data_IF_583377031649
#
_entry.id   IF_583377031649
#
_cell.length_a   1.000
_cell.length_b   1.000
_cell.length_c   1.000
_cell.angle_alpha   90.00
_cell.angle_beta   90.00
_cell.angle_gamma   90.00
#
_symmetry.space_group_name_H-M   'P 1'
#
loop_
_entity.id
_entity.type
_entity.pdbx_description
1 polymer ?
#
# COMPACT_ATOMS: atom_id res chain seq x y z
N UNK A 1 14.69 -36.26 22.36
CA UNK A 1 14.57 -35.94 20.86
C UNK A 1 12.78 -35.47 20.84
N UNK A 2 11.84 -34.44 20.48
CA UNK A 2 10.83 -33.96 20.11
C UNK A 2 10.28 -35.78 19.48
N UNK A 3 9.17 -35.79 19.44
CA UNK A 3 8.28 -37.00 19.27
C UNK A 3 8.52 -36.59 17.35
N UNK A 4 8.63 -37.99 16.79
CA UNK A 4 8.80 -38.13 15.64
C UNK A 4 7.05 -37.61 14.94
N UNK A 5 6.91 -36.28 14.22
CA UNK A 5 5.41 -36.06 14.02
C UNK A 5 4.92 -36.78 12.67
N UNK A 6 3.74 -37.37 12.49
CA UNK A 6 3.10 -38.25 11.84
C UNK A 6 2.57 -37.29 10.66
N UNK A 7 3.60 -37.59 8.82
CA UNK A 7 3.03 -36.82 7.80
C UNK A 7 1.77 -36.46 7.64
N UNK A 8 0.76 -37.62 7.47
CA UNK A 8 -0.27 -37.32 7.56
C UNK A 8 -1.37 -36.72 8.33
N UNK A 9 -1.14 -36.69 9.57
CA UNK A 9 -1.68 -35.92 10.88
C UNK A 9 -0.89 -34.83 10.45
N UNK A 10 0.04 -34.51 10.29
CA UNK A 10 0.53 -33.41 10.19
C UNK A 10 -0.61 -32.08 8.52
N UNK A 11 -0.61 -32.45 7.73
CA UNK A 11 -1.31 -32.59 6.49
C UNK A 11 -2.71 -32.35 6.86
N UNK A 12 -3.44 -32.94 7.21
CA UNK A 12 -4.68 -33.34 8.18
C UNK A 12 -4.90 -31.52 8.81
N UNK A 13 -3.97 -31.47 9.77
CA UNK A 13 -4.02 -30.58 11.05
C UNK A 13 -4.18 -29.04 10.20
N UNK A 14 -3.00 -29.25 8.97
CA UNK A 14 -3.01 -27.95 8.10
C UNK A 14 -3.98 -27.63 7.67
N UNK A 15 -4.28 -28.49 6.83
CA UNK A 15 -5.66 -28.80 5.70
C UNK A 15 -6.69 -28.02 6.76
N UNK A 16 -7.17 -28.32 7.96
CA UNK A 16 -8.05 -28.29 8.62
C UNK A 16 -7.89 -26.76 9.51
N UNK A 17 -6.61 -26.49 9.93
CA UNK A 17 -6.87 -24.55 10.33
C UNK A 17 -7.08 -23.85 8.92
N UNK A 18 -6.38 -24.08 8.19
CA UNK A 18 -6.38 -23.42 6.61
C UNK A 18 -7.64 -23.11 6.52
N UNK A 19 -8.97 -24.36 6.27
CA UNK A 19 -10.25 -24.16 5.90
C UNK A 19 -11.18 -23.48 7.02
N UNK A 20 -10.91 -23.56 8.09
CA UNK A 20 -11.62 -23.58 9.11
C UNK A 20 -11.33 -21.44 9.35
N UNK A 21 -10.12 -21.25 9.02
CA UNK A 21 -9.57 -19.76 9.02
C UNK A 21 -10.51 -19.55 8.23
N UNK A 22 -10.47 -19.94 6.97
CA UNK A 22 -11.01 -18.92 4.95
C UNK A 22 -12.60 -19.23 6.29
N UNK A 23 -13.65 -19.79 6.92
CA UNK A 23 -14.77 -19.87 6.82
C UNK A 23 -15.81 -18.45 6.95
N UNK A 24 -14.88 -17.19 7.86
CA UNK A 24 -15.86 -15.75 7.89
C UNK A 24 -15.33 -15.32 6.64
N UNK A 25 -14.74 -15.65 5.24
CA UNK A 25 -14.33 -15.34 4.41
C UNK A 25 -15.77 -15.05 3.37
N UNK A 26 -16.49 -13.69 3.53
CA UNK A 26 -17.15 -12.82 2.79
C UNK A 26 -17.53 -12.82 1.37
N UNK A 27 -16.37 -13.00 0.67
CA UNK A 27 -16.33 -12.87 -0.82
C UNK A 27 -16.97 -13.83 -1.48
N UNK A 28 -17.87 -13.61 -2.15
CA UNK A 28 -18.85 -14.84 -3.01
C UNK A 28 -18.63 -14.42 -4.74
N UNK A 29 -17.48 -13.50 -5.25
CA UNK A 29 -17.92 -12.94 -6.36
C UNK A 29 -16.78 -14.05 -7.05
N UNK A 30 -16.75 -13.63 -8.74
CA UNK A 30 -16.44 -14.87 -9.59
C UNK A 30 -15.18 -14.99 -9.29
N UNK A 31 -14.19 -14.43 -8.79
CA UNK A 31 -12.52 -13.81 -8.44
C UNK A 31 -12.29 -14.61 -6.77
N UNK A 32 -13.08 -15.70 -6.49
CA UNK A 32 -12.78 -15.80 -4.90
C UNK A 32 -11.70 -16.63 -4.25
N UNK A 33 -11.08 -17.36 -5.59
CA UNK A 33 -10.13 -18.05 -5.20
C UNK A 33 -9.09 -17.37 -4.98
N UNK A 34 -8.95 -16.45 -6.29
CA UNK A 34 -7.78 -15.33 -6.10
C UNK A 34 -7.97 -14.90 -4.52
N UNK A 35 -8.77 -14.15 -4.21
CA UNK A 35 -9.05 -13.46 -2.78
C UNK A 35 -8.70 -14.50 -1.55
N UNK A 36 -8.99 -15.53 -1.58
CA UNK A 36 -8.88 -16.35 -0.99
C UNK A 36 -7.36 -16.85 -0.47
N UNK A 37 -6.60 -16.96 -1.89
CA UNK A 37 -5.37 -17.49 -1.59
C UNK A 37 -4.45 -15.99 -1.26
N UNK A 38 -4.88 -14.78 -1.91
CA UNK A 38 -4.45 -13.46 -1.18
C UNK A 38 -4.30 -13.35 0.48
N UNK A 39 -5.72 -13.54 1.03
CA UNK A 39 -5.86 -13.40 2.12
C UNK A 39 -5.38 -14.83 3.03
N UNK A 40 -4.68 -15.54 2.84
CA UNK A 40 -4.07 -16.90 2.99
C UNK A 40 -3.03 -16.36 3.16
N UNK A 41 -2.38 -15.51 2.37
CA UNK A 41 -0.95 -15.20 1.84
C UNK A 41 -0.21 -13.88 3.23
N UNK A 42 -1.22 -12.90 3.31
CA UNK A 42 -1.31 -11.87 4.17
C UNK A 42 -1.40 -12.92 5.67
N UNK A 43 -1.55 -13.31 5.78
CA UNK A 43 -2.38 -14.40 7.17
C UNK A 43 -0.99 -14.84 7.77
N UNK A 44 -0.19 -15.82 6.50
CA UNK A 44 0.86 -16.64 6.55
C UNK A 44 2.06 -15.33 6.95
N UNK A 45 2.43 -14.14 6.32
CA UNK A 45 3.50 -13.13 6.61
C UNK A 45 2.77 -12.51 7.55
N UNK A 46 1.82 -13.00 8.70
CA UNK A 46 1.83 -12.22 9.76
C UNK A 46 2.44 -13.14 10.97
N UNK A 47 3.35 -12.29 11.98
CA UNK A 47 3.95 -13.25 12.83
C UNK A 47 2.66 -13.62 14.09
N UNK A 48 2.30 -14.45 14.14
CA UNK A 48 1.30 -15.17 15.28
C UNK A 48 1.48 -14.39 16.36
N UNK A 49 2.78 -14.62 17.32
CA UNK A 49 2.67 -14.04 18.10
C UNK A 49 2.73 -12.61 19.04
N UNK A 50 2.87 -11.84 17.83
CA UNK A 50 2.73 -10.05 17.84
C UNK A 50 1.49 -9.82 17.14
N UNK A 51 1.28 -10.15 16.08
CA UNK A 51 0.25 -9.86 14.43
C UNK A 51 1.58 -8.67 14.38
N UNK A 52 2.45 -8.59 13.82
CA UNK A 52 3.48 -7.61 12.88
C UNK A 52 2.98 -8.85 11.35
N UNK A 53 2.78 -7.88 10.63
CA UNK A 53 3.64 -8.25 9.27
C UNK A 53 4.17 -8.14 8.27
N UNK A 54 4.88 -8.86 7.91
CA UNK A 54 6.51 -8.47 7.22
C UNK A 54 5.82 -8.50 5.87
N UNK A 55 6.51 -7.49 5.01
CA UNK A 55 6.03 -6.89 3.64
C UNK A 55 6.22 -8.02 2.47
N UNK A 56 7.35 -8.92 2.90
CA UNK A 56 7.42 -10.29 2.26
C UNK A 56 8.48 -11.04 3.25
N UNK A 57 8.33 -12.49 3.07
CA UNK A 57 9.65 -13.58 3.92
C UNK A 57 10.76 -13.69 3.06
N UNK A 58 11.37 -12.70 2.52
CA UNK A 58 12.70 -12.41 1.36
C UNK A 58 13.22 -11.30 1.38
N UNK A 59 14.29 -11.54 1.35
CA UNK A 59 15.42 -10.18 1.52
C UNK A 59 16.29 -10.45 0.09
N UNK A 60 16.36 -9.27 -0.64
CA UNK A 60 17.46 -9.03 -1.49
C UNK A 60 17.34 -9.74 -2.81
N UNK A 61 15.85 -10.22 -3.24
CA UNK A 61 15.65 -10.32 -4.59
C UNK A 61 15.32 -9.21 -5.27
N UNK A 62 16.19 -9.38 -6.60
CA UNK A 62 16.28 -8.12 -7.55
C UNK A 62 15.14 -7.83 -8.36
N UNK A 63 15.23 -6.78 -8.25
CA UNK A 63 13.75 -5.64 -9.14
C UNK A 63 14.15 -5.96 -10.38
N UNK A 64 15.82 -6.03 -10.71
CA UNK A 64 16.20 -5.97 -11.80
C UNK A 64 17.31 -7.10 -11.86
N UNK A 65 17.53 -8.39 -12.93
CA UNK A 65 18.50 -9.43 -12.54
C UNK A 65 19.85 -8.69 -13.10
N UNK A 66 20.97 -8.76 -11.67
CA UNK A 66 22.44 -8.05 -11.58
C UNK A 66 22.24 -6.89 -11.56
N UNK A 67 21.11 -6.28 -11.43
CA UNK A 67 20.63 -4.57 -10.38
C UNK A 67 21.15 -4.30 -9.37
N UNK A 68 21.16 -3.39 -8.62
CA UNK A 68 21.61 -2.58 -7.45
C UNK A 68 20.22 -2.61 -6.74
N UNK A 69 19.23 -2.86 -7.30
CA UNK A 69 17.80 -2.60 -6.81
C UNK A 69 17.80 -4.17 -5.90
N UNK A 70 18.07 -4.71 -5.07
CA UNK A 70 17.89 -5.46 -3.68
C UNK A 70 17.57 -5.45 -2.58
N UNK A 71 16.22 -5.28 -2.33
CA UNK A 71 16.03 -4.77 -0.69
C UNK A 71 15.62 -6.06 0.23
N UNK A 72 15.78 -5.58 1.75
CA UNK A 72 15.35 -6.45 2.69
C UNK A 72 13.76 -6.14 3.20
N UNK A 73 12.83 -7.11 3.01
CA UNK A 73 11.36 -7.14 3.20
C UNK A 73 11.00 -7.73 4.36
N UNK A 74 11.26 -8.37 4.91
CA UNK A 74 11.11 -8.98 6.70
C UNK A 74 10.76 -8.06 7.57
N UNK A 75 10.64 -7.08 6.90
CA UNK A 75 10.26 -5.81 8.11
C UNK A 75 8.74 -5.46 8.03
N UNK A 76 8.01 -5.38 8.94
CA UNK A 76 6.69 -4.51 8.72
C UNK A 76 6.69 -2.96 8.81
N UNK A 77 5.97 -2.66 7.53
CA UNK A 77 5.82 -1.43 6.77
C UNK A 77 4.25 -0.94 7.43
N UNK A 78 4.24 0.25 8.21
CA UNK A 78 3.13 0.97 8.48
C UNK A 78 2.16 1.16 7.66
N UNK A 79 2.48 1.84 6.55
CA UNK A 79 1.66 1.83 5.35
C UNK A 79 0.81 0.44 4.85
N UNK A 80 1.72 -0.89 4.55
CA UNK A 80 1.27 -2.03 3.90
C UNK A 80 0.44 -2.76 4.77
N UNK A 81 0.69 -3.00 6.23
CA UNK A 81 -0.12 -3.26 7.14
C UNK A 81 -1.67 -3.00 7.43
N UNK A 82 -1.06 -1.42 7.19
CA UNK A 82 -2.90 -0.50 7.54
C UNK A 82 -3.66 -1.45 6.10
N UNK A 83 -2.87 -1.07 5.06
CA UNK A 83 -3.44 -1.67 3.95
C UNK A 83 -4.20 -3.06 3.96
N UNK A 84 -3.45 -4.23 3.99
CA UNK A 84 -3.16 -5.46 4.82
C UNK A 84 -4.93 -5.51 5.73
N UNK A 85 -4.30 -4.84 6.81
CA UNK A 85 -5.49 -4.33 7.62
C UNK A 85 -7.02 -4.74 7.00
N UNK A 86 -7.14 -3.41 5.94
CA UNK A 86 -8.06 -3.13 5.11
C UNK A 86 -8.55 -4.31 4.26
N UNK A 87 -8.01 -5.06 3.50
CA UNK A 87 -8.25 -6.18 3.56
C UNK A 87 -9.13 -7.45 3.69
N UNK A 88 -8.18 -7.24 4.79
CA UNK A 88 -8.78 -8.16 6.08
C UNK A 88 -10.15 -8.24 6.55
N UNK A 89 -10.28 -6.62 7.12
CA UNK A 89 -11.52 -6.50 7.50
C UNK A 89 -12.86 -6.16 6.58
N UNK A 90 -12.23 -5.78 5.56
CA UNK A 90 -13.32 -6.03 4.55
C UNK A 90 -14.09 -7.57 4.24
N UNK A 91 -13.00 -8.48 4.29
CA UNK A 91 -13.49 -9.75 3.85
C UNK A 91 -13.60 -10.42 4.99
N UNK A 92 -13.80 -9.96 6.02
CA UNK A 92 -14.41 -10.41 7.89
C UNK A 92 -13.96 -11.14 8.42
N UNK A 93 -12.23 -10.72 8.53
CA UNK A 93 -11.09 -11.23 9.26
C UNK A 93 -10.87 -10.17 10.67
N UNK A 94 -11.26 -10.19 11.46
CA UNK A 94 -11.24 -9.25 12.75
C UNK A 94 -9.88 -9.37 13.66
N UNK A 95 -9.88 -10.76 13.80
CA UNK A 95 -9.32 -11.32 14.59
C UNK A 95 -7.57 -11.05 14.36
N UNK A 96 -7.12 -10.85 13.05
CA UNK A 96 -5.74 -10.57 12.59
C UNK A 96 -5.97 -9.06 12.98
N UNK A 97 -7.26 -8.25 12.60
CA UNK A 97 -7.10 -6.99 12.95
C UNK A 97 -7.15 -6.40 14.35
N UNK A 98 -7.50 -6.99 15.13
CA UNK A 98 -7.62 -6.72 16.59
C UNK A 98 -5.75 -7.14 17.36
N UNK A 99 -4.92 -8.27 16.63
CA UNK A 99 -4.05 -8.77 16.83
C UNK A 99 -2.71 -7.19 16.38
N UNK A 100 -2.86 -6.92 15.31
CA UNK A 100 -2.10 -5.81 13.96
C UNK A 100 -2.10 -4.46 15.32
N UNK A 101 -3.23 -4.53 15.70
CA UNK A 101 -3.46 -3.64 16.37
C UNK A 101 -2.88 -2.99 17.53
N UNK A 102 -2.97 -3.91 18.45
CA UNK A 102 -2.08 -4.58 19.13
C UNK A 102 -0.42 -4.38 19.14
N UNK A 103 -0.12 -4.83 17.83
CA UNK A 103 1.54 -5.12 17.39
C UNK A 103 1.64 -2.47 17.20
N UNK A 104 0.93 -2.44 16.59
CA UNK A 104 1.06 -1.29 16.16
C UNK A 104 1.15 -0.31 17.23
N UNK A 105 0.43 -0.26 18.52
CA UNK A 105 0.35 0.19 19.41
C UNK A 105 1.72 0.17 20.42
N UNK A 106 2.09 -1.22 20.52
CA UNK A 106 3.53 -1.16 21.11
C UNK A 106 5.18 -0.80 20.30
N UNK A 107 4.62 -0.40 18.95
CA UNK A 107 5.82 0.01 18.08
C UNK A 107 5.71 1.23 18.03
N UNK A 108 4.46 1.87 17.83
CA UNK A 108 4.33 3.80 17.78
C UNK A 108 4.34 4.27 19.50
N UNK A 109 4.34 3.15 20.14
CA UNK A 109 4.73 4.03 21.76
C UNK A 109 5.72 5.02 21.85
N UNK A 110 5.72 5.93 22.72
CA UNK A 110 6.52 7.00 22.47
C UNK A 110 6.35 8.28 22.15
N UNK A 111 7.37 8.67 21.59
CA UNK A 111 6.92 10.38 20.67
C UNK A 111 6.23 10.48 19.37
N UNK A 112 5.91 10.92 18.82
CA UNK A 112 5.02 11.42 17.32
C UNK A 112 6.38 11.20 16.52
N UNK A 113 6.91 12.44 16.81
CA UNK A 113 8.23 12.66 16.08
C UNK A 113 9.68 11.42 16.15
N UNK A 114 9.27 10.45 16.90
CA UNK A 114 10.24 8.93 16.71
C UNK A 114 9.00 8.06 16.06
N UNK A 115 7.94 7.90 15.48
CA UNK A 115 7.72 7.20 14.05
C UNK A 115 8.49 6.69 13.11
N UNK A 116 8.83 5.54 13.04
CA UNK A 116 9.18 5.07 12.06
C UNK A 116 8.76 4.95 11.16
N UNK A 117 8.58 4.64 9.78
CA UNK A 117 8.01 4.54 8.85
C UNK A 117 7.88 2.74 8.39
N UNK A 118 9.25 1.96 9.33
CA UNK A 118 8.98 0.51 9.21
C UNK A 118 9.70 0.20 10.83
N UNK A 119 9.13 -1.18 11.12
CA UNK A 119 9.99 -1.33 12.19
C UNK A 119 10.10 -3.06 12.43
N UNK A 120 10.62 -3.74 13.23
CA UNK A 120 10.97 -5.54 13.12
C UNK A 120 9.69 -6.38 13.76
N UNK A 121 9.90 -7.53 13.26
CA UNK A 121 8.58 -7.92 13.76
C UNK A 121 7.72 -7.95 15.19
N UNK A 122 8.46 -7.61 16.04
CA UNK A 122 8.09 -7.46 17.37
C UNK A 122 8.20 -6.06 17.85
N UNK A 123 8.58 -5.16 17.06
CA UNK A 123 8.24 -3.60 17.05
C UNK A 123 9.91 -3.02 17.14
N UNK A 124 10.58 -3.85 17.09
CA UNK A 124 12.07 -3.42 17.09
C UNK A 124 12.47 -1.98 16.16
N UNK A 125 13.19 -0.99 16.30
CA UNK A 125 13.92 0.12 16.22
C UNK A 125 15.12 0.38 15.15
N UNK A 126 15.27 -0.91 15.66
CA UNK A 126 17.06 -0.81 14.85
C UNK A 126 17.01 -1.60 13.52
N UNK A 127 16.23 -0.96 12.49
CA UNK A 127 17.00 -2.64 11.17
C UNK A 127 18.29 -1.59 10.15
N UNK A 128 19.30 -1.38 10.63
CA UNK A 128 20.87 -1.53 10.61
C UNK A 128 20.88 -1.83 9.23
N UNK A 129 20.79 -1.36 7.54
CA UNK A 129 21.28 -1.89 6.64
C UNK A 129 22.82 -2.01 6.80
N UNK A 130 23.09 -3.42 6.28
CA UNK A 130 24.42 -3.78 5.89
C UNK A 130 24.50 -5.16 4.91
N UNK A 131 25.35 -4.88 3.87
CA UNK A 131 25.60 -5.37 2.62
C UNK A 131 26.79 -7.05 3.32
N UNK A 132 26.06 -8.24 2.49
CA UNK A 132 26.76 -9.36 2.78
C UNK A 132 27.59 -10.02 1.88
N UNK A 133 28.59 -9.63 1.64
CA UNK A 133 29.39 -9.21 0.39
C UNK A 133 30.09 -10.83 -0.28
N UNK A 134 29.69 -11.61 1.00
CA UNK A 134 30.01 -13.22 0.42
C UNK A 134 28.77 -13.44 -0.05
N UNK A 135 28.10 -13.64 -0.42
CA UNK A 135 26.77 -14.23 -0.90
C UNK A 135 26.49 -13.99 -2.20
N UNK A 136 26.66 -14.18 -3.07
CA UNK A 136 26.68 -14.24 -4.51
C UNK A 136 25.30 -13.80 -4.86
N UNK A 137 24.47 -13.45 -4.10
CA UNK A 137 23.15 -12.63 -4.72
C UNK A 137 22.30 -13.42 -5.52
N UNK A 138 21.21 -13.59 -5.67
CA UNK A 138 20.03 -14.45 -6.65
C UNK A 138 20.38 -13.70 -7.82
N UNK A 139 20.77 -14.90 -9.08
CA UNK A 139 21.28 -14.80 -10.03
C UNK A 139 22.64 -14.01 -10.27
N UNK A 140 23.24 -14.10 -9.34
CA UNK A 140 25.00 -13.20 -9.22
C UNK A 140 24.11 -11.57 -8.61
N UNK A 141 22.92 -11.32 -8.56
CA UNK A 141 22.19 -10.42 -8.17
C UNK A 141 23.05 -9.37 -7.01
N UNK A 142 23.86 -8.39 -6.97
CA UNK A 142 24.07 -7.68 -5.59
C UNK A 142 24.31 -6.43 -5.96
N UNK A 143 24.02 -5.54 -4.80
CA UNK A 143 24.28 -6.48 -3.02
C UNK A 143 23.54 -7.31 -2.60
N UNK A 144 23.99 -8.02 -1.88
CA UNK A 144 23.02 -8.56 -0.78
C UNK A 144 22.72 -7.94 0.31
N UNK A 145 21.35 -7.02 0.63
CA UNK A 145 21.19 -6.25 1.99
C UNK A 145 20.70 -7.36 3.20
N UNK A 146 20.88 -6.59 4.51
CA UNK A 146 20.47 -7.02 5.60
C UNK A 146 19.72 -5.98 6.21
N UNK A 147 18.75 -5.72 6.62
CA UNK A 147 18.72 -4.48 7.36
C UNK A 147 17.86 -3.42 5.80
N UNK A 148 17.35 -2.38 6.56
CA UNK A 148 16.56 -1.33 5.24
C UNK A 148 16.88 -0.08 5.89
N UNK A 149 17.63 0.88 4.93
CA UNK A 149 17.80 2.32 5.27
C UNK A 149 16.74 3.26 5.54
N UNK A 150 15.82 2.53 4.42
CA UNK A 150 14.32 3.99 4.91
C UNK A 150 13.85 3.71 6.14
N UNK A 151 14.35 2.63 7.12
CA UNK A 151 14.21 3.19 9.11
C UNK A 151 14.29 4.28 9.15
N UNK A 152 15.45 4.73 8.89
CA UNK A 152 15.74 5.85 9.14
C UNK A 152 15.52 7.78 8.03
N UNK A 153 14.88 7.35 7.02
CA UNK A 153 13.62 8.16 6.50
C UNK A 153 12.89 9.23 7.03
N UNK A 154 12.72 9.95 6.52
CA UNK A 154 10.97 10.65 7.16
C UNK A 154 10.14 10.65 5.63
N UNK A 155 8.85 10.21 5.67
CA UNK A 155 7.52 10.25 5.09
C UNK A 155 6.59 10.88 5.72
N UNK A 156 6.50 11.71 5.17
CA UNK A 156 4.44 12.39 5.54
C UNK A 156 3.44 12.20 5.73
N UNK A 157 3.48 10.89 4.09
CA UNK A 157 2.36 9.79 3.80
C UNK A 157 1.91 8.88 5.31
N UNK A 158 2.99 8.94 5.99
CA UNK A 158 2.90 7.85 7.29
C UNK A 158 1.40 8.14 8.15
N UNK A 159 1.48 9.43 8.39
CA UNK A 159 0.41 9.73 9.14
C UNK A 159 -1.15 9.31 8.75
N UNK A 160 -1.32 9.75 7.28
CA UNK A 160 -2.64 9.88 6.22
C UNK A 160 -2.63 8.24 6.63
N UNK A 161 -1.92 7.13 6.78
CA UNK A 161 -2.14 5.59 6.52
C UNK A 161 -2.37 5.33 7.42
N UNK A 162 -1.86 5.81 8.50
CA UNK A 162 -2.27 5.73 10.04
C UNK A 162 -3.80 5.85 10.46
N UNK A 163 -3.96 7.24 10.13
CA UNK A 163 -5.40 7.68 10.37
C UNK A 163 -6.72 7.48 9.40
N UNK A 164 -6.39 6.60 8.11
CA UNK A 164 -6.80 5.70 7.36
C UNK A 164 -6.95 4.57 7.84
N UNK A 165 -6.37 3.79 8.63
CA UNK A 165 -6.65 2.52 9.28
C UNK A 165 -7.58 2.35 10.51
N UNK A 166 -7.29 3.77 11.15
CA UNK A 166 -7.97 4.25 12.09
C UNK A 166 -9.46 4.27 11.93
N UNK A 167 -10.19 5.00 11.03
CA UNK A 167 -11.13 5.15 10.25
C UNK A 167 -11.36 4.17 9.52
N UNK A 168 -11.06 3.17 9.13
CA UNK A 168 -11.70 2.19 8.38
C UNK A 168 -11.87 1.11 9.82
N UNK A 169 -10.87 1.25 10.68
CA UNK A 169 -11.25 -0.03 11.75
C UNK A 169 -12.79 0.89 12.48
N UNK A 170 -13.00 2.21 12.78
CA UNK A 170 -13.67 2.63 13.30
C UNK A 170 -15.07 2.60 12.57
N UNK A 171 -14.84 2.45 11.50
CA UNK A 171 -16.71 2.40 10.09
C UNK A 171 -16.65 0.99 10.32
N UNK A 172 -15.56 -0.16 10.69
CA UNK A 172 -16.04 -1.33 10.76
C UNK A 172 -16.51 -2.10 12.31
N UNK A 173 -16.97 -1.24 12.79
CA UNK A 173 -17.34 -1.07 13.88
C UNK A 173 -16.40 -1.56 15.60
N UNK A 174 -15.11 -1.94 15.22
CA UNK A 174 -14.20 -1.73 16.38
C UNK A 174 -13.90 -1.10 16.92
N UNK A 175 -14.16 -1.03 17.85
CA UNK A 175 -14.03 0.14 18.93
C UNK A 175 -12.44 0.23 18.93
N UNK A 176 -11.94 1.69 19.01
CA UNK A 176 -10.35 1.74 19.10
C UNK A 176 -10.17 2.35 20.77
N UNK A 177 -9.36 1.83 21.13
CA UNK A 177 -8.26 1.97 22.47
C UNK A 177 -8.14 3.47 23.06
N UNK A 178 -8.07 3.84 24.26
CA UNK A 178 -8.21 5.19 24.55
C UNK A 178 -6.62 5.83 23.96
N UNK A 179 -5.95 5.07 23.66
CA UNK A 179 -4.48 5.77 23.43
C UNK A 179 -4.11 6.18 21.78
N UNK A 180 -5.06 5.04 21.37
CA UNK A 180 -5.01 6.02 20.12
C UNK A 180 -6.22 7.07 19.23
N UNK A 181 -6.85 7.46 20.58
CA UNK A 181 -7.34 9.04 20.31
C UNK A 181 -6.08 10.11 20.65
N UNK A 182 -5.24 9.70 21.71
CA UNK A 182 -4.56 10.51 22.14
C UNK A 182 -3.48 10.36 21.09
N UNK A 183 -2.66 9.34 20.44
CA UNK A 183 -2.12 9.41 19.08
C UNK A 183 -2.52 10.49 18.08
N UNK A 184 -3.82 10.20 18.37
CA UNK A 184 -4.41 10.91 16.72
C UNK A 184 -3.82 12.36 16.78
N UNK A 185 -4.00 13.02 17.97
CA UNK A 185 -4.28 14.22 18.34
C UNK A 185 -2.30 14.82 18.34
N UNK A 186 -1.84 14.18 18.64
CA UNK A 186 -0.30 14.19 18.93
C UNK A 186 0.14 14.01 17.15
N UNK A 187 -0.30 13.15 16.14
CA UNK A 187 0.07 13.25 14.69
C UNK A 187 -0.14 14.06 13.96
N UNK A 188 -1.39 15.04 14.41
CA UNK A 188 -1.79 15.87 13.69
C UNK A 188 -1.30 17.06 13.96
N UNK A 189 -0.75 17.07 15.44
CA UNK A 189 -0.21 18.77 15.52
C UNK A 189 1.14 18.50 14.95
N UNK A 190 1.84 17.14 15.27
CA UNK A 190 3.23 17.32 14.13
C UNK A 190 3.22 17.42 13.23
N UNK A 191 2.10 16.99 11.92
CA UNK A 191 2.14 17.02 10.81
C UNK A 191 1.83 18.43 10.64
N UNK A 192 1.19 18.83 11.44
CA UNK A 192 0.20 20.48 10.44
C UNK A 192 1.77 21.45 10.51
N UNK A 193 2.85 21.16 11.87
CA UNK A 193 4.11 22.24 11.73
C UNK A 193 4.92 21.92 10.45
N UNK A 194 5.08 19.70 10.12
CA UNK A 194 5.70 19.41 9.34
C UNK A 194 5.45 19.27 7.76
N UNK A 195 3.78 19.64 7.25
CA UNK A 195 3.37 19.16 6.00
C UNK A 195 4.65 19.70 4.82
N UNK A 196 4.40 21.01 5.03
CA UNK A 196 5.07 21.64 4.10
C UNK A 196 6.75 21.62 3.79
N UNK A 197 6.99 20.49 4.54
CA UNK A 197 8.39 20.32 4.62
C UNK A 197 8.82 18.70 3.51
N UNK A 198 9.61 18.54 2.79
CA UNK A 198 10.29 17.88 2.06
C UNK A 198 10.21 16.18 2.57
N UNK A 199 10.08 15.19 2.14
CA UNK A 199 10.22 13.60 2.57
C UNK A 199 10.88 13.09 1.62
N UNK A 200 10.75 11.70 1.48
CA UNK A 200 11.53 10.37 0.78
C UNK A 200 10.39 9.60 -0.17
N UNK A 201 8.83 10.61 0.03
CA UNK A 201 8.03 10.30 -0.68
C UNK A 201 7.52 8.48 -0.30
N UNK A 202 6.28 7.69 -1.34
CA UNK A 202 6.21 6.27 -1.30
C UNK A 202 7.51 5.35 -1.47
N UNK A 203 8.41 5.82 -2.24
CA UNK A 203 9.01 5.06 -2.92
C UNK A 203 10.05 5.08 -2.12
N UNK A 204 10.51 5.55 -1.27
CA UNK A 204 11.80 5.52 -0.36
C UNK A 204 12.80 5.77 -1.14
N UNK A 205 12.97 6.86 -1.86
CA UNK A 205 14.15 6.99 -2.67
C UNK A 205 15.10 7.55 -1.98
N UNK A 206 16.69 6.89 -2.22
CA UNK A 206 17.69 7.51 -2.15
C UNK A 206 18.47 8.87 -2.50
N UNK A 207 17.70 9.39 -2.73
CA UNK A 207 17.54 10.68 -3.58
C UNK A 207 17.31 11.68 -2.18
N UNK A 208 17.66 12.94 -2.67
CA UNK A 208 17.55 14.12 -1.91
C UNK A 208 15.96 14.38 -1.71
N UNK A 209 15.14 14.36 -0.57
CA UNK A 209 13.68 14.62 0.03
C UNK A 209 13.27 15.95 -0.88
N UNK A 210 11.86 15.70 -1.81
CA UNK A 210 11.23 16.82 -2.53
C UNK A 210 9.58 16.46 -2.00
N UNK A 211 9.34 17.53 -2.26
CA UNK A 211 7.38 17.98 -1.59
C UNK A 211 6.91 16.75 -2.80
N UNK A 212 6.68 16.11 -2.68
CA UNK A 212 5.65 14.55 -3.13
C UNK A 212 4.71 14.79 -3.33
N UNK A 213 4.09 14.64 -4.52
CA UNK A 213 2.37 15.11 -4.21
C UNK A 213 1.92 13.73 -3.49
N UNK A 214 1.99 12.74 -3.54
CA UNK A 214 1.19 11.47 -3.11
C UNK A 214 1.35 11.79 -1.33
N UNK A 215 2.67 12.47 -0.75
CA UNK A 215 2.99 12.41 0.58
C UNK A 215 1.94 13.81 0.79
N UNK A 216 1.83 14.32 0.24
CA UNK A 216 0.82 15.67 0.52
C UNK A 216 -0.55 15.74 0.55
N UNK A 217 -0.76 14.51 0.17
CA UNK A 217 -2.35 14.25 -0.55
C UNK A 217 -1.97 13.25 1.01
N UNK A 218 -1.26 12.72 1.46
CA UNK A 218 -1.77 11.68 2.43
C UNK A 218 -1.62 12.34 3.58
N UNK A 219 -1.22 13.91 3.58
CA UNK A 219 -1.36 14.67 4.68
C UNK A 219 -2.53 15.02 4.74
N UNK A 220 -3.08 15.58 3.22
CA UNK A 220 -4.64 15.78 3.55
C UNK A 220 -5.60 14.55 3.59
N UNK A 221 -5.03 13.28 3.81
CA UNK A 221 -5.97 12.22 4.26
C UNK A 221 -5.73 12.26 5.57
N UNK A 222 -4.77 12.74 6.37
CA UNK A 222 -4.72 12.43 7.56
C UNK A 222 -5.72 13.41 8.56
N UNK A 223 -6.07 14.69 7.95
CA UNK A 223 -6.79 15.63 8.35
C UNK A 223 -8.42 15.92 7.88
N UNK A 224 -8.60 14.86 6.60
CA UNK A 224 -9.89 13.90 6.18
C UNK A 224 -10.40 13.46 7.22
N UNK A 225 -9.63 12.12 7.58
CA UNK A 225 -10.16 11.25 8.36
C UNK A 225 -10.34 11.81 9.71
N UNK A 226 -9.47 12.59 10.21
CA UNK A 226 -9.92 13.59 11.75
C UNK A 226 -11.43 13.89 11.56
N UNK A 227 -11.58 15.16 10.87
CA UNK A 227 -12.60 15.67 10.44
C UNK A 227 -13.88 15.07 10.44
N UNK A 228 -14.18 13.82 9.70
CA UNK A 228 -14.94 12.48 9.04
C UNK A 228 -15.37 11.70 10.48
N UNK A 229 -14.35 11.24 11.46
CA UNK A 229 -14.42 10.54 12.67
C UNK A 229 -14.91 11.67 13.80
N UNK A 230 -14.54 12.76 13.92
CA UNK A 230 -15.32 13.77 14.74
C UNK A 230 -16.82 14.18 14.82
N UNK A 231 -17.07 14.21 13.09
CA UNK A 231 -18.62 14.42 13.05
C UNK A 231 -19.34 12.93 12.89
N UNK A 232 -18.92 12.04 12.60
CA UNK A 232 -19.65 11.13 12.63
C UNK A 232 -19.53 9.88 13.33
N UNK A 233 -18.84 10.73 14.39
CA UNK A 233 -18.71 9.61 15.69
C UNK A 233 -18.86 10.30 17.22
N UNK A 234 -18.91 11.92 17.48
CA UNK A 234 -19.30 12.26 18.27
C UNK A 234 -17.83 13.02 19.21
N UNK A 235 -16.59 12.14 17.99
CA UNK A 235 -15.29 12.60 18.83
C UNK A 235 -14.88 14.19 19.07
N UNK A 236 -14.44 14.67 20.50
CA UNK A 236 -13.96 15.48 20.87
C UNK A 236 -12.77 16.62 20.12
N UNK A 237 -12.75 17.29 19.05
CA UNK A 237 -11.74 18.11 18.53
C UNK A 237 -11.72 19.13 18.21
N UNK A 238 -10.36 19.95 17.88
CA UNK A 238 -10.71 20.94 17.23
C UNK A 238 -10.77 21.07 15.53
N UNK A 239 -12.29 20.50 15.17
CA UNK A 239 -12.72 20.22 14.20
C UNK A 239 -12.56 20.77 12.51
N UNK A 240 -13.11 22.24 13.08
CA UNK A 240 -13.28 23.68 12.58
C UNK A 240 -11.61 23.74 11.95
N UNK A 241 -10.42 24.22 13.27
CA UNK A 241 -9.08 24.02 12.95
C UNK A 241 -8.97 22.88 11.44
N UNK A 242 -9.21 21.34 11.68
CA UNK A 242 -8.36 20.41 11.00
C UNK A 242 -9.04 20.61 9.54
N UNK A 243 -10.47 21.11 9.28
CA UNK A 243 -10.82 21.53 8.11
C UNK A 243 -10.52 22.90 7.40
N UNK A 244 -9.85 23.36 8.17
CA UNK A 244 -9.06 24.41 7.76
C UNK A 244 -7.29 24.22 6.99
N UNK A 245 -6.67 23.32 8.44
CA UNK A 245 -5.86 22.60 7.47
C UNK A 245 -6.27 21.81 6.50
N UNK A 246 -7.23 21.14 6.51
CA UNK A 246 -7.28 20.18 5.38
C UNK A 246 -7.65 20.81 4.03
N UNK A 247 -8.07 22.13 4.24
CA UNK A 247 -9.19 22.36 2.82
C UNK A 247 -7.17 23.26 2.36
N UNK A 248 -6.53 23.94 3.33
CA UNK A 248 -5.07 24.88 2.91
C UNK A 248 -4.23 23.58 1.97
N UNK A 249 -4.14 22.51 2.68
CA UNK A 249 -3.26 21.33 1.68
C UNK A 249 -3.90 21.10 0.49
N UNK A 250 -5.21 20.80 0.70
CA UNK A 250 -5.55 20.38 -0.57
C UNK A 250 -5.59 21.27 -1.84
N UNK A 251 -6.03 22.61 -1.41
CA UNK A 251 -5.22 23.53 -2.49
C UNK A 251 -3.86 23.93 -2.73
N UNK A 252 -3.21 23.63 -1.72
CA UNK A 252 -1.67 24.01 -1.89
C UNK A 252 -1.31 22.64 -3.20
N UNK A 253 -1.78 21.66 -2.65
CA UNK A 253 -1.86 20.29 -3.75
C UNK A 253 -1.82 20.41 -5.00
N UNK A 254 -3.25 21.36 -5.50
CA UNK A 254 -4.00 21.19 -6.03
C UNK A 254 -3.15 22.53 -7.40
N UNK A 255 -2.61 23.15 -6.25
CA UNK A 255 -1.55 24.60 -6.88
C UNK A 255 -0.08 24.35 -7.60
N UNK A 256 0.19 23.30 -6.50
CA UNK A 256 1.80 23.19 -7.34
C UNK A 256 2.30 21.08 -7.33
N UNK A 257 0.99 21.15 -7.43
CA UNK A 257 1.33 18.83 -7.73
C UNK A 257 0.93 18.98 -9.36
N UNK A 258 -0.08 20.08 -9.67
CA UNK A 258 -0.61 19.43 -11.03
C UNK A 258 0.19 20.53 -12.02
N UNK A 259 0.04 19.38 -13.02
CA UNK A 259 1.07 20.28 -14.54
C UNK A 259 -1.18 20.45 -15.23
N UNK A 260 -1.13 21.71 -15.95
CA UNK A 260 -2.34 22.15 -16.55
C UNK A 260 -2.21 21.94 -18.01
N UNK A 261 -0.48 22.12 -18.41
CA UNK A 261 -0.37 21.94 -19.95
C UNK A 261 -0.56 20.38 -19.75
N UNK A 262 -0.32 19.22 -19.40
CA UNK A 262 0.08 18.20 -19.88
C UNK A 262 -1.39 17.53 -18.85
N UNK A 263 -2.48 18.01 -17.95
CA UNK A 263 -3.41 18.30 -17.41
C UNK A 263 -3.46 16.78 -16.36
N UNK A 264 -1.80 16.60 -15.79
CA UNK A 264 -1.81 15.04 -14.76
C UNK A 264 -1.00 16.04 -13.34
N UNK A 265 -1.08 15.46 -12.33
CA UNK A 265 -0.64 15.48 -10.94
C UNK A 265 0.60 14.99 -11.79
N UNK A 266 1.85 15.52 -10.81
CA UNK A 266 3.27 15.12 -10.94
C UNK A 266 3.87 14.34 -10.02
N UNK A 267 4.60 13.98 -9.90
CA UNK A 267 5.32 13.18 -9.08
C UNK A 267 5.97 14.08 -7.32
N UNK A 268 6.59 15.08 -7.87
CA UNK A 268 6.56 15.91 -6.99
C UNK A 268 6.38 17.67 -7.14
N UNK A 269 6.09 18.77 -6.77
CA UNK A 269 6.14 20.02 -6.63
C UNK A 269 7.39 20.68 -7.91
N UNK A 270 6.90 21.19 -8.72
CA UNK A 270 7.87 21.54 -9.75
C UNK A 270 8.65 20.59 -10.35
N UNK A 271 7.86 19.32 -10.63
CA UNK A 271 8.62 18.15 -11.31
C UNK A 271 7.83 17.81 -12.50
N UNK A 272 8.10 17.33 -13.89
CA UNK A 272 8.09 16.88 -15.12
C UNK A 272 7.11 15.78 -15.24
N UNK A 273 7.80 15.13 -14.20
CA UNK A 273 8.22 13.49 -13.82
C UNK A 273 6.95 13.08 -13.27
N UNK A 274 6.21 11.70 -13.82
CA UNK A 274 4.81 11.05 -13.58
C UNK A 274 5.68 10.18 -12.32
N UNK A 275 4.03 9.86 -11.64
CA UNK A 275 4.37 8.68 -10.34
C UNK A 275 3.04 8.06 -10.53
N UNK A 276 3.04 6.50 -10.01
CA UNK A 276 1.95 5.96 -10.26
C UNK A 276 1.15 5.40 -9.16
N UNK A 277 1.66 6.43 -7.68
CA UNK A 277 1.53 6.62 -6.24
C UNK A 277 0.37 7.42 -6.87
N UNK A 278 0.21 8.32 -7.68
CA UNK A 278 -1.10 9.33 -7.77
C UNK A 278 -2.99 8.53 -8.40
N UNK A 279 -2.38 7.49 -8.79
CA UNK A 279 -3.54 6.79 -9.39
C UNK A 279 -4.53 6.48 -7.80
N UNK A 280 -3.43 6.69 -6.72
CA UNK A 280 -4.44 6.53 -5.48
C UNK A 280 -5.49 7.66 -5.03
N UNK A 281 -5.31 8.98 -5.90
CA UNK A 281 -6.17 9.95 -5.54
C UNK A 281 -7.66 10.04 -5.15
N UNK A 282 -8.26 9.19 -6.70
CA UNK A 282 -9.76 9.09 -5.97
C UNK A 282 -10.06 7.67 -5.36
N UNK A 283 -9.13 6.71 -4.74
CA UNK A 283 -9.44 5.93 -3.72
C UNK A 283 -9.37 6.25 -2.33
N UNK A 284 -8.51 7.57 -2.18
CA UNK A 284 -8.52 8.26 -1.07
C UNK A 284 -9.48 9.27 -0.72
N UNK A 285 -10.35 9.70 -1.94
CA UNK A 285 -11.51 10.65 -2.03
C UNK A 285 -10.49 12.16 -1.82
N UNK A 286 -9.49 12.07 -2.21
CA UNK A 286 -8.71 13.93 -2.46
C UNK A 286 -9.20 14.70 -3.36
N UNK A 287 -9.76 14.00 -4.88
CA UNK A 287 -10.78 14.76 -5.71
C UNK A 287 -11.82 13.28 -6.30
N UNK A 288 -12.95 13.72 -6.82
CA UNK A 288 -14.10 13.24 -6.89
C UNK A 288 -13.30 12.53 -8.05
N UNK A 289 -14.17 11.21 -8.60
CA UNK A 289 -13.40 10.41 -9.67
C UNK A 289 -13.65 10.84 -10.77
N UNK A 290 -14.61 11.53 -11.18
CA UNK A 290 -14.80 12.02 -12.18
C UNK A 290 -14.47 14.27 -12.38
N UNK A 291 -13.35 14.32 -11.73
CA UNK A 291 -12.72 15.48 -11.48
C UNK A 291 -11.89 15.34 -12.89
N UNK A 292 -11.73 16.51 -14.23
CA UNK A 292 -10.45 16.01 -14.73
C UNK A 292 -9.65 16.20 -14.51
N UNK A 293 -8.62 16.48 -13.41
CA UNK A 293 -7.68 16.12 -13.09
C UNK A 293 -7.18 14.51 -12.86
N UNK A 294 -7.86 14.11 -12.12
CA UNK A 294 -8.06 13.19 -12.15
C UNK A 294 -7.94 11.62 -13.56
N UNK A 295 -9.50 12.32 -14.08
CA UNK A 295 -9.27 11.54 -15.30
C UNK A 295 -7.79 11.39 -15.95
N UNK A 296 -7.21 12.87 -16.38
CA UNK A 296 -6.01 13.49 -16.91
C UNK A 296 -4.78 12.68 -16.28
N UNK A 297 -4.82 12.45 -14.95
CA UNK A 297 -3.86 12.20 -14.51
C UNK A 297 -3.67 10.23 -14.26
N UNK A 298 -4.72 9.59 -14.58
CA UNK A 298 -5.28 8.33 -15.01
C UNK A 298 -4.93 8.00 -16.47
N UNK A 299 -4.88 8.87 -17.60
CA UNK A 299 -4.95 8.50 -18.46
C UNK A 299 -2.89 8.88 -19.26
N UNK A 300 -2.78 9.85 -18.34
CA UNK A 300 -1.01 10.17 -17.88
C UNK A 300 -0.12 8.93 -18.31
N UNK A 301 -0.46 8.52 -16.59
CA UNK A 301 -0.01 6.98 -16.62
C UNK A 301 0.08 6.21 -17.12
N UNK A 302 -1.18 5.65 -17.55
CA UNK A 302 -1.54 4.59 -18.64
C UNK A 302 -0.59 4.74 -19.58
N UNK A 303 -0.84 5.90 -20.26
CA UNK A 303 0.03 6.16 -21.81
C UNK A 303 1.74 6.69 -20.97
N UNK A 304 2.06 6.37 -20.35
CA UNK A 304 3.39 7.49 -20.40
C UNK A 304 4.22 6.27 -19.12
N UNK A 305 3.76 5.58 -18.29
CA UNK A 305 4.15 4.77 -17.16
C UNK A 305 4.17 2.96 -17.64
N UNK A 306 3.23 3.14 -18.72
CA UNK A 306 3.06 1.70 -19.01
C UNK A 306 4.03 1.16 -19.72
N UNK A 307 4.64 -0.26 -19.46
CA UNK A 307 5.31 -0.59 -20.14
C UNK A 307 4.75 -2.45 -21.02
N UNK A 308 4.36 -2.89 -21.84
CA UNK A 308 3.44 -4.07 -22.20
C UNK A 308 2.18 -4.32 -21.32
N UNK A 309 2.04 -2.78 -21.25
CA UNK A 309 0.42 -2.82 -20.45
C UNK A 309 0.22 -3.04 -19.06
N UNK A 310 1.55 -3.34 -18.47
CA UNK A 310 1.65 -3.37 -17.04
C UNK A 310 2.50 -1.87 -16.27
N UNK A 311 2.00 -1.04 -15.33
CA UNK A 311 2.89 0.18 -14.76
C UNK A 311 3.64 -0.07 -13.95
N UNK A 312 5.05 0.71 -14.71
CA UNK A 312 6.19 1.57 -13.73
C UNK A 312 5.95 2.07 -12.42
N UNK A 313 7.02 2.38 -11.66
CA UNK A 313 6.26 3.21 -10.38
C UNK A 313 6.38 4.50 -10.84
N UNK A 314 7.30 5.30 -11.40
CA UNK A 314 7.99 6.48 -12.35
C UNK A 314 8.66 6.64 -13.29
N UNK A 315 8.21 7.61 -14.06
CA UNK A 315 8.68 7.81 -15.42
C UNK A 315 10.47 7.42 -15.41
N UNK A 316 10.91 6.76 -16.04
CA UNK A 316 11.98 6.38 -16.37
C UNK A 316 12.82 7.95 -17.16
N UNK A 317 13.04 8.88 -16.71
CA UNK A 317 13.51 9.79 -17.48
C UNK A 317 14.44 9.86 -18.39
N UNK A 318 15.07 10.71 -19.04
CA UNK A 318 16.09 10.76 -19.78
C UNK A 318 17.16 10.88 -19.12
N UNK A 319 17.35 11.23 -17.60
CA UNK A 319 18.25 11.35 -17.17
C UNK A 319 18.63 10.18 -15.98
N UNK A 320 19.45 10.27 -14.46
CA UNK A 320 19.53 9.29 -13.57
C UNK A 320 17.72 9.33 -13.23
N UNK A 321 17.87 7.81 -12.78
CA UNK A 321 16.68 7.26 -12.28
C UNK A 321 15.90 8.38 -10.88
N UNK A 322 14.85 9.01 -10.54
CA UNK A 322 14.18 9.14 -9.63
C UNK A 322 14.09 8.79 -8.55
N UNK A 323 14.72 7.72 -7.99
CA UNK A 323 14.89 6.85 -7.12
C UNK A 323 16.54 7.02 -6.80
N UNK A 324 17.61 7.56 -7.76
CA UNK A 324 18.52 8.18 -7.48
C UNK A 324 19.89 6.97 -7.88
N UNK A 325 19.11 5.87 -8.36
CA UNK A 325 19.84 4.67 -8.81
C UNK A 325 20.17 4.07 -10.28
N UNK A 326 20.98 3.46 -10.51
CA UNK A 326 21.22 3.21 -12.07
C UNK A 326 20.20 1.67 -12.18
N UNK A 327 20.09 1.65 -13.84
CA UNK A 327 19.09 0.31 -14.17
C UNK A 327 17.65 0.89 -14.48
N UNK A 328 16.99 0.18 -15.52
CA UNK A 328 15.16 -0.18 -14.84
C UNK A 328 15.19 -1.19 -14.17
N UNK A 329 14.04 -0.74 -14.03
CA UNK A 329 13.43 -2.08 -13.12
C UNK A 329 12.07 -2.57 -13.56
N UNK A 330 11.88 -3.91 -13.39
CA UNK A 330 10.49 -4.36 -13.44
C UNK A 330 8.88 -3.84 -13.41
N UNK A 331 7.84 -4.02 -14.12
CA UNK A 331 6.75 -3.28 -13.80
C UNK A 331 6.57 -3.67 -12.36
N UNK A 332 5.64 -2.51 -11.84
CA UNK A 332 5.68 -2.99 -10.20
C UNK A 332 4.17 -3.33 -10.33
N UNK A 333 3.84 -4.40 -9.91
CA UNK A 333 2.27 -5.27 -9.75
C UNK A 333 1.36 -4.22 -8.88
N UNK A 334 1.84 -3.40 -8.02
CA UNK A 334 0.55 -3.22 -7.25
C UNK A 334 0.34 -1.80 -7.86
N UNK A 335 1.05 -1.28 -8.91
CA UNK A 335 0.82 0.06 -9.49
C UNK A 335 0.07 -0.68 -10.57
N UNK A 336 0.29 -1.58 -11.51
CA UNK A 336 -1.06 -2.02 -12.35
C UNK A 336 -2.25 -2.22 -11.98
N UNK A 337 -2.30 -2.94 -10.69
CA UNK A 337 -3.73 -2.99 -9.63
C UNK A 337 -4.08 -1.73 -9.17
N UNK A 338 -3.40 -0.77 -9.25
CA UNK A 338 -4.04 0.70 -8.62
C UNK A 338 -4.57 1.33 -9.66
N UNK A 339 -3.99 0.95 -11.38
CA UNK A 339 -4.81 1.51 -12.59
C UNK A 339 -5.75 0.99 -12.51
N UNK A 340 -6.28 -0.80 -12.78
CA UNK A 340 -7.52 -1.12 -12.67
C UNK A 340 -8.36 -0.47 -11.55
N UNK A 341 -8.28 -0.34 -10.83
CA UNK A 341 -9.08 0.30 -9.43
C UNK A 341 -9.23 1.91 -9.94
N UNK A 342 -8.41 2.39 -10.28
CA UNK A 342 -8.64 3.78 -10.49
C UNK A 342 -9.31 3.89 -12.21
N UNK A 343 -9.26 3.22 -13.08
CA UNK A 343 -10.06 2.86 -14.81
C UNK A 343 -11.46 2.55 -14.31
N UNK A 344 -11.83 1.68 -13.17
CA UNK A 344 -12.83 1.02 -12.58
C UNK A 344 -13.77 2.59 -12.13
N UNK A 345 -13.30 3.41 -10.86
CA UNK A 345 -13.71 4.24 -10.33
C UNK A 345 -14.08 5.51 -11.30
N UNK A 346 -13.55 5.71 -12.50
CA UNK A 346 -13.72 6.63 -13.61
C UNK A 346 -14.71 5.85 -14.63
N UNK A 347 -15.25 4.72 -14.46
CA UNK A 347 -16.44 4.42 -14.96
C UNK A 347 -15.69 3.47 -16.42
N UNK A 348 -14.77 3.24 -16.20
CA UNK A 348 -14.19 2.08 -17.51
C UNK A 348 -13.90 0.76 -16.90
N UNK A 349 -15.09 -0.07 -16.97
CA UNK A 349 -14.91 -0.91 -16.29
C UNK A 349 -14.65 -2.07 -17.01
N UNK A 350 -14.90 -2.26 -17.98
CA UNK A 350 -14.12 -3.31 -19.10
C UNK A 350 -13.02 -3.23 -19.05
N UNK A 351 -12.19 -2.14 -19.39
CA UNK A 351 -10.69 -1.85 -19.62
C UNK A 351 -10.00 -2.42 -18.06
N UNK A 352 -10.69 -1.96 -16.72
CA UNK A 352 -10.63 -2.37 -15.68
C UNK A 352 -10.33 -4.13 -15.16
N UNK A 353 -11.31 -4.52 -16.09
CA UNK A 353 -11.45 -5.87 -15.59
C UNK A 353 -10.66 -7.01 -16.53
N UNK A 354 -10.63 -6.23 -17.82
CA UNK A 354 -9.25 -6.92 -18.56
C UNK A 354 -7.84 -6.86 -18.26
N UNK A 355 -7.52 -5.60 -17.66
CA UNK A 355 -6.39 -5.36 -16.74
C UNK A 355 -5.78 -6.63 -16.15
N UNK A 356 -7.20 -6.62 -14.97
CA UNK A 356 -7.34 -7.22 -13.86
C UNK A 356 -7.11 -8.64 -13.64
N UNK A 357 -7.62 -9.05 -15.08
CA UNK A 357 -7.36 -10.69 -15.20
C UNK A 357 -6.38 -11.07 -15.92
N UNK A 358 -5.87 -10.12 -16.87
CA UNK A 358 -4.69 -10.35 -17.24
C UNK A 358 -3.57 -10.38 -16.10
N UNK A 359 -3.51 -9.17 -14.63
CA UNK A 359 -2.86 -9.36 -13.64
C UNK A 359 -2.98 -10.78 -13.04
N UNK A 360 -4.12 -11.57 -12.77
CA UNK A 360 -4.23 -12.35 -12.00
C UNK A 360 -3.90 -13.92 -13.06
N UNK A 361 -3.53 -13.58 -14.42
CA UNK A 361 -2.86 -14.78 -15.26
C UNK A 361 -1.15 -14.63 -14.79
N UNK A 362 -1.11 -13.87 -13.95
CA UNK A 362 0.82 -13.69 -14.19
C UNK A 362 1.36 -14.29 -12.61
N UNK A 363 0.39 -15.01 -11.70
CA UNK A 363 0.17 -15.92 -10.96
C UNK A 363 1.04 -17.05 -11.14
N UNK A 364 2.07 -17.49 -9.94
CA UNK A 364 2.40 -18.78 -10.50
C UNK A 364 1.48 -19.84 -9.98
N UNK A 365 1.90 -21.03 -10.12
CA UNK A 365 0.99 -22.49 -9.72
C UNK A 365 0.57 -22.46 -8.78
N UNK A 366 0.54 -21.42 -7.63
CA UNK A 366 -0.10 -21.85 -6.39
C UNK A 366 -0.32 -20.43 -5.75
N UNK A 367 -0.49 -19.35 -7.11
CA UNK A 367 -1.87 -18.15 -6.96
C UNK A 367 -0.71 -17.09 -6.33
N UNK A 368 0.10 -16.95 -6.20
CA UNK A 368 1.27 -15.76 -6.13
C UNK A 368 2.05 -14.69 -6.91
N UNK A 369 1.72 -13.70 -6.14
CA UNK A 369 2.81 -12.67 -6.99
C UNK A 369 3.83 -12.02 -6.14
N UNK A 370 5.04 -11.77 -6.86
CA UNK A 370 6.02 -10.98 -6.24
C UNK A 370 5.56 -9.24 -6.45
N UNK A 371 6.75 -8.72 -6.32
CA UNK A 371 6.59 -7.09 -6.05
C UNK A 371 7.02 -6.67 -7.86
N UNK A 372 7.49 -7.35 -8.60
CA UNK A 372 7.36 -6.79 -10.09
C UNK A 372 7.61 -7.92 -10.81
N UNK A 373 7.03 -7.54 -12.31
CA UNK A 373 7.15 -8.79 -13.39
C UNK A 373 7.81 -8.04 -14.40
N UNK A 374 9.37 -8.46 -14.86
CA UNK A 374 9.38 -8.37 -16.46
C UNK A 374 8.70 -9.00 -17.12
N UNK A 375 7.82 -7.62 -18.27
CA UNK A 375 6.89 -8.57 -19.26
C UNK A 375 7.88 -9.06 -20.69
N UNK A 376 8.98 -8.62 -20.98
CA UNK A 376 10.14 -9.21 -21.79
C UNK A 376 10.58 -10.39 -21.09
N UNK A 377 11.33 -10.89 -20.45
CA UNK A 377 11.93 -12.42 -19.71
C UNK A 377 10.89 -13.22 -19.55
N UNK A 378 9.18 -12.26 -19.02
CA UNK A 378 7.86 -12.76 -18.79
C UNK A 378 8.28 -13.97 -17.28
N UNK A 379 8.74 -13.48 -16.32
CA UNK A 379 8.94 -14.07 -15.07
C UNK A 379 8.95 -12.78 -14.09
N UNK A 380 8.31 -13.67 -12.77
CA UNK A 380 8.24 -12.70 -11.50
C UNK A 380 9.89 -11.95 -10.75
N UNK A 381 10.03 -10.95 -10.51
CA UNK A 381 11.14 -10.15 -10.11
C UNK A 381 10.71 -9.59 -8.56
N UNK A 382 11.86 -8.36 -7.81
CA UNK A 382 11.61 -8.20 -6.47
C UNK A 382 11.32 -9.35 -5.31
N UNK A 383 10.79 -8.86 -3.70
CA UNK A 383 10.79 -9.53 -3.27
C UNK A 383 9.57 -10.70 -3.51
N UNK A 384 9.30 -11.94 -3.26
CA UNK A 384 8.14 -12.30 -2.99
C UNK A 384 7.68 -13.29 -1.44
N UNK A 385 6.52 -14.00 -1.75
CA UNK A 385 5.35 -13.32 -2.36
C UNK A 385 5.09 -11.81 -1.32
N UNK A 386 4.62 -10.86 -2.32
CA UNK A 386 4.70 -9.45 -2.15
C UNK A 386 3.24 -9.35 -1.00
N UNK A 387 3.26 -9.07 0.18
CA UNK A 387 1.62 -8.38 0.85
C UNK A 387 1.37 -6.92 -0.05
N UNK A 388 1.83 -6.43 -0.66
CA UNK A 388 1.90 -4.66 -1.08
C UNK A 388 1.06 -4.96 -2.41
N UNK A 389 1.77 -6.28 -3.25
CA UNK A 389 0.92 -6.88 -4.13
C UNK A 389 -0.20 -7.21 -4.30
N UNK A 390 -0.32 -8.13 -2.77
CA UNK A 390 -1.82 -9.00 -3.22
C UNK A 390 -2.80 -8.04 -2.06
N UNK A 391 -2.84 -7.27 -1.15
CA UNK A 391 -3.56 -6.66 -1.26
C UNK A 391 -4.66 -5.60 -2.50
N UNK A 392 -3.73 -4.66 -3.38
CA UNK A 392 -5.04 -4.03 -3.87
C UNK A 392 -5.45 -5.66 -5.16
N UNK A 393 -4.73 -6.20 -5.36
CA UNK A 393 -5.90 -7.61 -6.15
C UNK A 393 -7.38 -7.63 -5.02
N UNK A 394 -6.76 -7.66 -3.89
CA UNK A 394 -8.80 -8.06 -3.32
C UNK A 394 -9.27 -7.04 -3.06
N UNK A 395 -8.34 -6.10 -3.51
CA UNK A 395 -9.49 -4.63 -3.24
C UNK A 395 -10.13 -4.50 -4.82
N UNK A 396 -9.64 -5.05 -5.91
CA UNK A 396 -9.99 -4.68 -7.07
C UNK A 396 -10.65 -5.40 -7.20
N UNK A 397 -11.07 -6.84 -7.27
CA UNK A 397 -11.86 -7.98 -7.15
C UNK A 397 -13.29 -7.66 -6.42
N UNK A 398 -13.03 -6.64 -4.94
CA UNK A 398 -14.39 -6.17 -4.59
C UNK A 398 -15.14 -5.25 -5.22
N UNK A 399 -14.37 -4.72 -5.93
CA UNK A 399 -14.75 -3.48 -6.62
C UNK A 399 -15.54 -3.70 -8.09
N UNK A 400 -14.98 -4.47 -8.51
CA UNK A 400 -15.29 -5.30 -9.71
C UNK A 400 -17.11 -6.11 -9.56
N UNK A 401 -17.22 -6.80 -8.30
CA UNK A 401 -18.13 -7.96 -7.90
C UNK A 401 -19.32 -7.00 -7.46
N UNK A 402 -18.92 -5.68 -6.46
CA UNK A 402 -20.31 -4.80 -5.99
C UNK A 402 -21.15 -4.03 -7.29
N UNK A 403 -20.15 -3.82 -8.49
CA UNK A 403 -20.48 -3.39 -9.69
C UNK A 403 -21.68 -4.21 -10.44
N UNK A 404 -21.26 -5.40 -10.38
CA UNK A 404 -22.02 -6.48 -10.83
C UNK A 404 -23.15 -7.06 -10.05
N UNK A 405 -23.19 -6.67 -8.94
CA UNK A 405 -24.41 -6.59 -8.01
C UNK A 405 -25.11 -5.80 -7.77
N UNK A 406 -24.86 -4.55 -8.12
CA UNK A 406 -25.89 -3.10 -8.37
C UNK A 406 -26.51 -3.54 -9.24
N UNK A 407 -25.83 -3.91 -10.55
CA UNK A 407 -26.14 -3.76 -12.05
C UNK A 407 -26.75 -5.26 -12.00
N UNK A 408 -26.86 -6.18 -11.48
CA UNK A 408 -28.28 -6.93 -11.70
C UNK A 408 -29.13 -6.53 -10.55
N UNK A 409 -29.08 -5.69 -9.96
CA UNK A 409 -30.12 -5.32 -8.82
C UNK A 409 -30.83 -4.08 -9.45
N UNK A 410 -30.47 -3.30 -10.40
CA UNK A 410 -31.16 -2.14 -11.09
C UNK A 410 -30.72 -0.95 -9.80
N UNK A 411 -29.95 -0.95 -9.21
CA UNK A 411 -30.16 -0.30 -8.00
C UNK A 411 -29.29 1.35 -8.30
N UNK A 412 -29.78 2.51 -8.27
CA UNK A 412 -29.21 3.80 -8.92
C UNK A 412 -27.94 3.91 -7.95
N UNK A 413 -27.18 4.54 -8.03
CA UNK A 413 -25.66 5.03 -7.45
C UNK A 413 -26.27 6.12 -6.72
N UNK A 414 -26.38 5.70 -5.28
CA UNK A 414 -26.06 7.47 -4.84
C UNK A 414 -24.71 7.89 -4.53
N UNK A 415 -24.98 9.07 -4.78
CA UNK A 415 -23.91 10.07 -4.83
C UNK A 415 -24.33 10.60 -3.26
N UNK A 416 -23.47 10.50 -2.04
CA UNK A 416 -23.37 10.93 -1.18
C UNK A 416 -22.18 11.50 -0.79
#
# INVERSE_FOLDING_TARGET
>A
APDPVDAFDALRATETYWRQWLRPLTYEGPYRDAVARSLITLKALTYEPTGGIVAAPTTSLPEEIGGPRNWDYRYCWLRDAGLALEALLRSGFTAEADAWRGWLERAVAGRPQDVQIMYGIAGERRLTEWEADWLPGYEGSRPVRIGNAAAGQRQLDVPGELMETVHLTIRSGLRPRHHLVSLQGLLLDHLERAWSEPDQGLWETRSAPRHHVHSKVMCWVAFDRAVRLAEGHARPGPVDHWRQVRDRIRDDVCEQGFDPVRSTFTQAYGSPELDAALLLIPQTGFLPPDDPRVVGTIDAVRRELAADGLVLRYSAGRGPSPDGLAGPEGAFLACSFWLADALFLIGREDEARELFERLLSLRNDVGLLAEEYDPVARRQLGNFPQAFTHVPLIRVAYELDRHATEHRRGVPRKID
#
